data_IF_062780538213
#
_entry.id   IF_062780538213
#
_cell.length_a   1.000
_cell.length_b   1.000
_cell.length_c   1.000
_cell.angle_alpha   90.00
_cell.angle_beta   90.00
_cell.angle_gamma   90.00
#
_symmetry.space_group_name_H-M   'P 1'
#
loop_
_entity.id
_entity.type
_entity.pdbx_description
1 polymer ?
#
# COMPACT_ATOMS: atom_id res chain seq x y z
N UNK A 1 3.41 44.56 -14.32
CA UNK A 1 3.96 44.06 -14.70
C UNK A 1 3.73 42.90 -14.05
N UNK A 2 3.02 42.48 -13.87
CA UNK A 2 3.10 40.86 -12.73
C UNK A 2 3.52 39.09 -13.55
N UNK A 3 4.72 39.23 -12.21
CA UNK A 3 5.67 38.24 -13.38
C UNK A 3 5.43 36.66 -12.29
N UNK A 4 4.34 36.52 -13.25
CA UNK A 4 3.80 34.51 -12.93
C UNK A 4 5.15 33.75 -12.44
N UNK A 5 5.68 33.79 -11.29
CA UNK A 5 7.21 32.50 -11.45
C UNK A 5 6.43 31.51 -11.08
N UNK A 6 6.14 30.70 -12.39
CA UNK A 6 5.90 28.93 -12.31
C UNK A 6 6.98 28.48 -11.38
N UNK A 7 6.54 27.80 -10.39
CA UNK A 7 7.39 27.38 -9.18
C UNK A 7 7.16 25.96 -9.97
N UNK A 8 7.96 25.18 -10.69
CA UNK A 8 8.53 23.94 -11.05
C UNK A 8 9.04 23.09 -9.63
N UNK A 9 7.70 22.77 -9.37
CA UNK A 9 8.20 21.64 -8.03
C UNK A 9 8.74 20.61 -8.37
N UNK A 10 10.20 20.41 -8.25
CA UNK A 10 10.95 19.43 -8.25
C UNK A 10 10.21 17.90 -7.74
N UNK A 11 9.53 17.37 -8.42
CA UNK A 11 9.06 15.65 -7.84
C UNK A 11 10.51 15.03 -7.13
N UNK A 12 10.28 14.83 -5.67
CA UNK A 12 11.46 14.24 -5.28
C UNK A 12 11.48 13.02 -5.41
N UNK A 13 12.18 11.83 -6.05
CA UNK A 13 12.29 10.53 -6.30
C UNK A 13 13.09 10.05 -5.34
N UNK A 14 12.43 8.98 -4.98
CA UNK A 14 13.16 7.87 -3.63
C UNK A 14 12.64 6.25 -4.51
N UNK A 15 12.69 6.24 -5.62
CA UNK A 15 12.93 4.68 -6.13
C UNK A 15 14.56 4.30 -5.98
N UNK A 16 14.73 3.01 -5.81
CA UNK A 16 15.81 2.49 -6.15
C UNK A 16 16.47 2.88 -4.26
N UNK A 17 16.21 3.88 -3.59
CA UNK A 17 16.67 3.99 -2.27
C UNK A 17 16.13 2.99 -0.75
N UNK A 18 16.69 2.55 -0.11
CA UNK A 18 16.89 1.67 0.93
C UNK A 18 16.24 2.88 2.44
N UNK A 19 15.56 2.53 3.29
CA UNK A 19 14.98 3.01 4.55
C UNK A 19 15.10 2.02 5.48
N UNK A 20 15.95 1.66 6.02
CA UNK A 20 16.46 0.58 7.25
C UNK A 20 16.02 -0.83 6.52
N UNK A 21 15.03 -1.38 6.79
CA UNK A 21 14.54 -2.90 6.19
C UNK A 21 13.59 -2.46 5.00
N UNK A 22 13.63 -1.22 4.42
CA UNK A 22 12.48 -1.00 3.41
C UNK A 22 13.53 -0.77 1.85
N UNK A 23 13.27 -1.55 1.03
CA UNK A 23 13.28 -0.69 -0.44
C UNK A 23 12.60 -0.44 -1.19
N UNK A 24 12.70 0.95 -1.87
CA UNK A 24 11.66 1.73 -2.84
C UNK A 24 11.81 1.16 -4.12
N UNK A 25 10.75 0.44 -4.37
CA UNK A 25 10.47 -0.33 -5.89
C UNK A 25 10.36 0.78 -7.07
N UNK A 26 8.61 1.34 -6.60
CA UNK A 26 8.55 2.44 -7.47
C UNK A 26 7.42 3.39 -7.18
N UNK A 27 7.35 4.43 -7.58
CA UNK A 27 6.08 5.48 -7.48
C UNK A 27 4.77 4.43 -7.53
N UNK A 28 3.84 4.93 -6.87
CA UNK A 28 2.27 4.72 -6.53
C UNK A 28 1.79 4.66 -8.02
N UNK A 29 1.54 4.52 -8.62
CA UNK A 29 0.57 4.77 -10.46
C UNK A 29 -0.18 5.78 -10.00
N UNK A 30 -0.74 6.33 -10.60
CA UNK A 30 -1.96 7.57 -10.65
C UNK A 30 -3.44 7.22 -10.93
N UNK A 31 -3.32 5.88 -10.72
CA UNK A 31 -4.66 5.47 -10.09
C UNK A 31 -5.49 5.69 -8.84
N UNK A 32 -6.33 6.23 -8.44
CA UNK A 32 -6.83 7.29 -7.42
C UNK A 32 -7.40 6.19 -6.36
N UNK A 33 -7.71 4.88 -6.78
CA UNK A 33 -7.87 3.50 -5.94
C UNK A 33 -6.82 2.74 -5.45
N UNK A 34 -5.84 3.37 -5.73
CA UNK A 34 -5.11 3.03 -4.14
C UNK A 34 -4.62 3.79 -3.71
N UNK A 35 -4.78 4.87 -3.42
CA UNK A 35 -4.44 6.22 -2.96
C UNK A 35 -5.09 7.74 -3.34
N UNK A 36 -5.52 8.13 -2.17
CA UNK A 36 -6.37 9.57 -2.48
C UNK A 36 -5.77 10.90 -2.98
N UNK A 37 -4.50 10.43 -3.47
CA UNK A 37 -3.33 11.46 -4.16
C UNK A 37 -2.17 10.73 -4.73
N UNK A 38 -2.38 10.18 -5.41
CA UNK A 38 -1.49 9.26 -6.29
C UNK A 38 0.18 9.27 -6.44
N UNK A 39 0.26 10.71 -6.54
CA UNK A 39 1.96 11.40 -6.57
C UNK A 39 2.78 11.49 -4.98
N UNK A 40 1.86 10.76 -4.59
CA UNK A 40 2.50 11.58 -3.06
C UNK A 40 2.96 9.54 -2.37
N UNK A 41 2.55 8.50 -3.27
CA UNK A 41 3.17 7.22 -2.43
C UNK A 41 4.13 6.02 -3.61
N UNK A 42 4.58 5.34 -2.80
CA UNK A 42 5.69 4.32 -3.33
C UNK A 42 5.42 3.27 -2.64
N UNK A 43 5.39 2.16 -3.59
CA UNK A 43 5.58 0.69 -3.36
C UNK A 43 7.21 0.49 -3.32
N UNK A 44 6.66 -0.36 -2.05
CA UNK A 44 8.30 -0.42 -1.17
C UNK A 44 7.80 -2.19 -0.64
N UNK A 45 9.27 -2.86 -0.71
CA UNK A 45 9.55 -4.36 -0.16
C UNK A 45 10.12 -3.92 0.46
N UNK A 46 9.72 -5.04 1.88
CA UNK A 46 10.74 -4.68 3.35
C UNK A 46 11.39 -6.18 3.05
N UNK A 47 12.65 -6.43 3.82
CA UNK A 47 13.83 -7.20 3.54
C UNK A 47 12.48 -8.53 4.18
N UNK A 48 11.22 -8.49 5.17
CA UNK A 48 10.84 -9.39 5.52
C UNK A 48 9.98 -9.96 3.96
N UNK A 49 10.01 -9.92 3.17
CA UNK A 49 8.76 -9.91 2.09
C UNK A 49 7.71 -9.64 1.21
N UNK A 50 7.28 -8.84 2.72
CA UNK A 50 6.26 -7.90 2.58
C UNK A 50 6.24 -7.01 1.80
N UNK A 51 5.65 -6.08 0.80
CA UNK A 51 5.08 -5.20 0.55
C UNK A 51 4.13 -4.29 0.66
N UNK A 52 4.75 -2.72 0.76
CA UNK A 52 3.95 -1.25 1.59
C UNK A 52 4.06 -0.33 0.33
N UNK A 53 2.48 0.09 1.26
CA UNK A 53 2.57 1.88 0.50
C UNK A 53 3.20 2.31 1.10
N UNK A 54 3.63 3.55 0.98
CA UNK A 54 4.52 4.37 2.10
C UNK A 54 3.90 5.94 1.28
N UNK A 55 3.87 6.75 2.11
CA UNK A 55 3.34 8.34 1.46
C UNK A 55 4.90 8.79 1.84
N UNK A 56 5.37 9.68 0.33
CA UNK A 56 6.44 10.79 0.36
C UNK A 56 6.90 11.24 1.57
N UNK A 57 5.68 11.31 2.73
CA UNK A 57 6.12 12.59 3.80
C UNK A 57 7.07 11.23 5.09
N UNK A 58 6.99 9.87 4.85
CA UNK A 58 7.45 8.92 5.44
C UNK A 58 9.15 9.19 5.38
N UNK A 59 9.51 9.44 3.96
CA UNK A 59 11.14 9.69 3.18
C UNK A 59 11.71 10.77 4.02
N UNK A 60 11.18 11.46 4.40
CA UNK A 60 11.43 13.01 4.99
C UNK A 60 11.53 12.61 6.51
N UNK A 61 12.92 13.16 6.65
CA UNK A 61 13.18 13.63 8.41
C UNK A 61 12.76 14.01 9.44
N UNK A 62 10.94 14.28 8.89
CA UNK A 62 9.82 15.49 9.50
C UNK A 62 9.06 14.32 9.95
N UNK A 63 9.61 13.01 10.39
CA UNK A 63 8.41 12.12 11.45
C UNK A 63 9.66 11.20 11.91
N UNK A 64 9.31 11.43 13.55
CA UNK A 64 10.01 10.53 14.55
C UNK A 64 9.11 9.77 15.10
N UNK A 65 8.82 7.92 14.65
CA UNK A 65 10.30 8.01 14.49
C UNK A 65 9.93 7.65 12.33
N UNK A 66 10.88 7.64 12.05
CA UNK A 66 11.43 7.29 10.26
C UNK A 66 10.17 5.83 10.10
N UNK A 67 9.87 5.96 8.94
CA UNK A 67 9.36 4.48 8.65
C UNK A 67 10.73 3.64 8.01
N UNK A 68 10.66 2.83 8.64
CA UNK A 68 12.46 1.49 8.66
C UNK A 68 11.66 0.05 8.25
N UNK A 69 10.69 -0.18 8.18
CA UNK A 69 10.37 -1.47 8.14
C UNK A 69 8.49 -1.73 8.12
N UNK A 70 8.59 -2.65 7.57
CA UNK A 70 6.80 -3.45 7.39
C UNK A 70 6.29 -3.96 8.86
N UNK A 71 7.17 -3.45 10.09
CA UNK A 71 6.05 -4.13 11.30
C UNK A 71 6.19 -5.54 11.77
N UNK A 72 6.93 -6.67 10.57
CA UNK A 72 6.59 -7.62 10.89
C UNK A 72 7.97 -8.28 11.98
N UNK A 73 8.58 -7.54 12.71
CA UNK A 73 9.00 -7.64 14.13
C UNK A 73 8.29 -7.91 15.25
N UNK A 74 7.32 -6.91 15.05
CA UNK A 74 6.30 -6.20 16.09
C UNK A 74 5.32 -8.14 16.25
N UNK A 75 5.47 -8.75 17.54
CA UNK A 75 4.41 -10.22 17.57
C UNK A 75 2.85 -9.50 17.33
N UNK A 76 2.53 -9.96 16.24
CA UNK A 76 1.36 -10.06 15.70
C UNK A 76 1.60 -10.35 14.58
N UNK A 77 1.68 -11.90 13.85
CA UNK A 77 2.60 -12.09 12.80
C UNK A 77 1.07 -13.36 11.82
N UNK A 78 -0.25 -12.03 11.98
CA UNK A 78 -1.48 -12.26 11.00
C UNK A 78 -1.27 -11.71 10.03
N UNK A 79 0.01 -12.10 9.24
CA UNK A 79 0.03 -11.26 7.73
C UNK A 79 -1.36 -12.02 6.81
N UNK A 80 -2.16 -11.41 6.26
CA UNK A 80 -3.01 -11.97 4.77
C UNK A 80 -1.72 -11.55 3.38
N UNK A 81 -0.60 -10.98 3.64
CA UNK A 81 -0.27 -11.04 2.25
C UNK A 81 0.37 -12.20 1.89
N UNK A 82 0.19 -12.07 0.39
CA UNK A 82 0.45 -12.78 -0.32
C UNK A 82 -1.16 -14.45 -0.43
N UNK A 83 -1.66 -13.89 0.58
CA UNK A 83 -3.41 -14.96 0.63
C UNK A 83 -4.01 -14.27 -0.76
N UNK A 84 -4.51 -15.47 -1.51
CA UNK A 84 -5.51 -15.22 -2.17
C UNK A 84 -7.03 -15.90 -1.48
N UNK A 85 -7.91 -14.87 -2.02
CA UNK A 85 -9.33 -14.66 -1.30
C UNK A 85 -10.35 -14.71 -2.58
N UNK A 86 -10.87 -16.15 -3.10
CA UNK A 86 -11.30 -15.40 -4.42
C UNK A 86 -10.39 -15.11 -5.46
N UNK A 87 -11.00 -14.03 -6.35
CA UNK A 87 -10.13 -13.74 -7.47
C UNK A 87 -9.23 -12.44 -6.83
N UNK A 88 -8.94 -12.09 -5.18
CA UNK A 88 -8.26 -11.25 -5.08
C UNK A 88 -7.42 -11.64 -4.47
N UNK A 89 -5.90 -11.28 -4.72
CA UNK A 89 -4.43 -11.20 -4.19
C UNK A 89 -4.04 -10.53 -3.22
N UNK A 90 -3.74 -10.70 -1.84
CA UNK A 90 -3.55 -9.61 -0.87
C UNK A 90 -1.71 -9.07 -1.42
N UNK A 91 -1.56 -7.85 -1.67
CA UNK A 91 -0.45 -7.46 -1.76
C UNK A 91 0.06 -6.86 -0.23
N UNK A 92 -0.20 -5.95 0.15
CA UNK A 92 0.63 -5.29 1.49
C UNK A 92 -0.48 -5.08 2.58
N UNK A 93 -0.47 -4.73 3.43
CA UNK A 93 -1.31 -3.74 4.54
C UNK A 93 -1.32 -2.38 4.16
N UNK A 94 -2.12 -1.90 4.12
CA UNK A 94 -2.91 -0.40 4.13
C UNK A 94 -2.02 0.37 5.44
N UNK A 95 -1.11 1.33 5.11
CA UNK A 95 -0.67 2.29 6.72
C UNK A 95 -1.38 3.33 6.72
N UNK A 96 -1.68 3.90 8.22
CA UNK A 96 -2.22 5.08 8.33
C UNK A 96 -1.03 6.25 7.94
N UNK A 97 -1.42 7.22 7.86
CA UNK A 97 -0.31 8.60 8.11
C UNK A 97 0.55 8.56 9.59
N UNK A 98 1.43 8.20 9.64
CA UNK A 98 2.66 8.10 10.56
C UNK A 98 2.49 6.99 11.20
N UNK A 99 3.00 5.21 10.12
CA UNK A 99 3.52 4.74 10.61
C UNK A 99 2.61 3.47 11.43
N UNK A 100 0.90 3.59 11.93
CA UNK A 100 0.37 2.54 12.29
C UNK A 100 -0.22 1.95 10.97
N UNK A 101 -0.49 0.49 10.81
CA UNK A 101 -1.20 -0.15 9.99
C UNK A 101 -2.58 0.25 10.05
N UNK A 102 -3.11 0.88 9.07
CA UNK A 102 -4.62 1.40 8.56
C UNK A 102 -5.54 0.74 9.32
N UNK A 103 -6.48 0.84 10.44
CA UNK A 103 -7.37 -0.05 10.86
C UNK A 103 -8.82 0.85 10.28
N UNK A 104 -9.77 -0.03 9.53
CA UNK A 104 -10.83 0.27 9.04
C UNK A 104 -11.87 -0.77 10.62
N UNK A 105 -12.71 0.16 11.22
CA UNK A 105 -13.43 -0.55 12.36
C UNK A 105 -12.68 -1.51 12.89
N UNK A 106 -11.79 -0.83 13.58
CA UNK A 106 -11.03 -1.82 14.49
C UNK A 106 -9.87 -2.98 14.04
N UNK A 107 -10.24 -3.62 12.55
CA UNK A 107 -9.62 -4.13 11.74
C UNK A 107 -8.55 -3.96 10.38
N UNK A 108 -7.54 -4.49 10.53
CA UNK A 108 -6.37 -4.20 9.57
C UNK A 108 -7.13 -4.12 8.04
N UNK A 109 -6.49 -2.92 6.96
CA UNK A 109 -7.05 -2.51 5.75
C UNK A 109 -5.54 -3.04 5.04
N UNK A 110 -6.06 -4.47 4.01
CA UNK A 110 -5.02 -4.45 2.70
C UNK A 110 -5.65 -3.89 1.69
N UNK A 111 -4.31 -4.12 1.13
CA UNK A 111 -4.41 -3.55 -0.47
C UNK A 111 -4.41 -5.27 -0.94
N UNK A 112 -5.19 -5.72 -2.22
CA UNK A 112 -5.05 -6.89 -2.35
C UNK A 112 -5.22 -6.21 -4.41
N UNK A 113 -4.78 -7.44 -5.04
CA UNK A 113 -5.01 -7.18 -6.87
C UNK A 113 -6.12 -8.00 -6.89
N UNK A 114 -7.06 -7.85 -7.56
CA UNK A 114 -8.35 -8.33 -8.39
C UNK A 114 -7.29 -9.56 -9.79
N UNK A 115 -8.09 -10.37 -9.81
CA UNK A 115 -7.15 -11.13 -11.12
C UNK A 115 -8.11 -10.60 -12.23
N UNK A 116 -8.92 -9.78 -12.36
CA UNK A 116 -8.79 -8.50 -13.81
C UNK A 116 -8.25 -7.45 -13.78
N UNK A 117 -7.29 -7.38 -12.53
CA UNK A 117 -6.04 -6.30 -12.69
C UNK A 117 -6.67 -5.08 -11.81
N UNK A 118 -7.90 -4.92 -11.18
CA UNK A 118 -8.15 -3.83 -10.04
C UNK A 118 -7.63 -4.12 -9.25
N UNK A 119 -7.34 -3.31 -8.44
CA UNK A 119 -6.95 -2.98 -6.84
C UNK A 119 -8.15 -2.94 -6.25
N UNK A 120 -7.95 -3.26 -5.23
CA UNK A 120 -9.03 -3.61 -3.86
C UNK A 120 -8.96 -3.19 -2.68
N UNK A 121 -9.13 -2.37 -1.81
CA UNK A 121 -9.38 -2.15 -0.06
C UNK A 121 -9.54 -3.11 0.44
N UNK A 122 -9.19 -4.25 1.31
CA UNK A 122 -10.21 -4.97 1.86
C UNK A 122 -9.82 -5.18 3.46
N UNK A 123 -10.70 -5.36 4.02
CA UNK A 123 -10.71 -5.72 5.48
C UNK A 123 -10.64 -6.81 6.21
N UNK A 124 -9.06 -7.38 6.51
CA UNK A 124 -8.36 -8.47 6.91
C UNK A 124 -9.68 -9.46 7.50
N UNK A 125 -10.60 -8.80 8.37
CA UNK A 125 -11.94 -10.19 8.97
C UNK A 125 -12.43 -10.21 8.03
N UNK A 126 -12.86 -9.36 6.82
CA UNK A 126 -13.84 -9.52 5.68
C UNK A 126 -13.18 -10.92 4.65
N UNK A 127 -12.19 -10.49 4.34
CA UNK A 127 -11.09 -11.87 3.76
C UNK A 127 -11.06 -12.95 4.10
N UNK A 128 -11.10 -12.91 5.53
CA UNK A 128 -10.75 -14.37 6.62
C UNK A 128 -12.18 -14.52 6.85
N UNK A 129 -13.13 -14.06 7.09
CA UNK A 129 -14.84 -15.01 6.53
C UNK A 129 -15.29 -14.82 5.11
N UNK A 130 -14.20 -14.59 4.28
CA UNK A 130 -14.81 -15.03 2.97
C UNK A 130 -15.78 -13.73 2.33
N UNK A 131 -16.17 -13.29 2.94
CA UNK A 131 -17.26 -11.77 2.58
C UNK A 131 -17.00 -10.60 1.43
N UNK A 132 -15.84 -11.26 1.34
CA UNK A 132 -15.19 -10.29 0.08
C UNK A 132 -14.09 -11.16 -0.87
N UNK A 133 -14.25 -11.72 -1.87
CA UNK A 133 -13.79 -12.54 -2.77
C UNK A 133 -13.29 -11.80 -4.44
N UNK A 134 -13.83 -10.49 -4.71
CA UNK A 134 -13.56 -10.10 -5.85
C UNK A 134 -14.01 -8.37 -5.61
N UNK A 135 -12.98 -7.36 -6.60
CA UNK A 135 -13.66 -6.19 -6.46
C UNK A 135 -14.41 -5.89 -6.96
N UNK A 136 -15.81 -6.65 -7.24
CA UNK A 136 -17.16 -5.84 -7.09
C UNK A 136 -17.07 -6.22 -9.32
N UNK A 137 -16.40 -6.85 -9.80
CA UNK A 137 -16.33 -7.12 -11.41
C UNK A 137 -16.77 -8.35 -11.45
N UNK A 138 -17.96 -8.75 -12.60
CA UNK A 138 -18.47 -9.50 -13.25
C UNK A 138 -17.33 -10.14 -13.92
N UNK A 139 -16.17 -11.26 -13.05
CA UNK A 139 -14.96 -11.67 -13.66
C UNK A 139 -15.60 -13.15 -13.48
N UNK A 140 -16.25 -13.72 -14.18
CA UNK A 140 -16.47 -15.27 -14.05
C UNK A 140 -15.29 -15.90 -13.71
N UNK A 141 -15.37 -17.00 -12.51
CA UNK A 141 -14.24 -17.50 -12.20
C UNK A 141 -14.42 -18.58 -12.94
N UNK A 142 -13.76 -18.56 -14.38
CA UNK A 142 -13.16 -19.90 -14.72
C UNK A 142 -11.89 -20.65 -14.31
N UNK A 143 -11.95 -21.14 -13.22
CA UNK A 143 -10.83 -22.30 -12.58
C UNK A 143 -11.23 -23.47 -13.84
N UNK A 144 -10.40 -23.41 -14.76
CA UNK A 144 -10.45 -24.94 -15.40
C UNK A 144 -9.23 -25.91 -14.66
#
# INVERSE_FOLDING_TARGET
>A
MRILMEKKQQRIDFQGKIFGSLFVIERASSDRHLVPDNFNYWLCICKCGDHLLVENKQFLNRIDPPLRSCGCHRKVNNSLVNNQYGCLTVLCKTLNQGQTVKRIRGHIAYLCLCRCGSKYIAIGQALLKEKVKSCGCDFEDKAE
#
